data_IF_144388487881
#
_entry.id   IF_144388487881
#
_cell.length_a   1.000
_cell.length_b   1.000
_cell.length_c   1.000
_cell.angle_alpha   90.00
_cell.angle_beta   90.00
_cell.angle_gamma   90.00
#
_symmetry.space_group_name_H-M   'P 1'
#
loop_
_entity.id
_entity.type
_entity.pdbx_description
1 polymer ?
#
# COMPACT_ATOMS: atom_id res chain seq x y z
N UNK A 1 -1.97 -19.99 -80.42
CA UNK A 1 -2.92 -21.05 -80.42
C UNK A 1 -2.19 -21.71 -79.22
N UNK A 2 -2.41 -20.98 -78.03
CA UNK A 2 -1.89 -21.22 -76.26
C UNK A 2 -3.12 -20.92 -75.43
N UNK A 3 -4.93 -20.96 -75.76
CA UNK A 3 -5.68 -20.29 -75.11
C UNK A 3 -6.73 -21.53 -75.25
N UNK A 4 -6.27 -22.46 -75.84
CA UNK A 4 -7.51 -23.93 -75.74
C UNK A 4 -7.03 -24.92 -74.46
N UNK A 5 -6.12 -24.57 -73.89
CA UNK A 5 -5.73 -26.18 -73.35
C UNK A 5 -5.89 -25.69 -71.60
N UNK A 6 -6.00 -24.77 -71.09
CA UNK A 6 -6.49 -24.01 -70.00
C UNK A 6 -7.92 -24.09 -69.21
N UNK A 7 -9.02 -24.74 -70.17
CA UNK A 7 -10.47 -24.78 -69.80
C UNK A 7 -10.99 -26.17 -69.76
N UNK A 8 -9.83 -26.94 -69.96
CA UNK A 8 -10.46 -28.55 -69.65
C UNK A 8 -9.84 -28.74 -68.24
N UNK A 9 -9.29 -27.75 -67.54
CA UNK A 9 -8.59 -28.19 -66.24
C UNK A 9 -9.91 -27.64 -64.72
N UNK A 10 -10.37 -26.98 -65.33
CA UNK A 10 -11.56 -25.90 -64.16
C UNK A 10 -12.78 -26.66 -64.04
N UNK A 11 -12.77 -27.99 -65.02
CA UNK A 11 -14.26 -28.47 -64.35
C UNK A 11 -14.28 -29.81 -64.05
N UNK A 12 -12.87 -30.56 -63.59
CA UNK A 12 -12.82 -31.60 -62.60
C UNK A 12 -12.89 -31.43 -61.30
N UNK A 13 -12.74 -30.08 -60.52
CA UNK A 13 -13.64 -30.18 -59.13
C UNK A 13 -14.41 -29.64 -59.00
N UNK A 14 -15.70 -29.73 -59.60
CA UNK A 14 -17.15 -29.04 -59.29
C UNK A 14 -18.08 -30.72 -59.32
N UNK A 15 -17.07 -31.49 -58.21
CA UNK A 15 -18.04 -32.69 -57.66
C UNK A 15 -18.02 -33.13 -56.43
N UNK A 16 -17.66 -32.22 -55.82
CA UNK A 16 -17.20 -32.64 -54.05
C UNK A 16 -17.98 -32.17 -52.99
N UNK A 17 -19.19 -31.26 -53.46
CA UNK A 17 -19.88 -30.53 -51.78
C UNK A 17 -21.46 -31.38 -51.84
N UNK A 18 -21.40 -32.68 -52.00
CA UNK A 18 -22.47 -33.43 -51.19
C UNK A 18 -22.64 -32.51 -49.90
N UNK A 19 -23.66 -31.86 -49.56
CA UNK A 19 -24.22 -31.21 -48.59
C UNK A 19 -24.50 -31.92 -47.73
N UNK A 20 -23.53 -32.83 -46.63
CA UNK A 20 -23.81 -33.04 -45.39
C UNK A 20 -24.84 -32.85 -44.66
N UNK A 21 -26.25 -33.36 -44.47
CA UNK A 21 -27.45 -32.94 -43.96
C UNK A 21 -26.94 -33.11 -41.99
N UNK A 22 -25.58 -33.03 -42.04
CA UNK A 22 -25.16 -33.33 -40.52
C UNK A 22 -25.04 -32.25 -39.92
N UNK A 23 -26.19 -31.84 -39.30
CA UNK A 23 -26.74 -31.04 -38.31
C UNK A 23 -25.65 -30.91 -36.80
N UNK A 24 -24.47 -29.85 -37.42
CA UNK A 24 -23.49 -29.85 -35.85
C UNK A 24 -24.64 -29.77 -35.07
N UNK A 25 -24.24 -30.67 -33.76
CA UNK A 25 -24.80 -30.88 -32.43
C UNK A 25 -23.76 -29.51 -32.20
N UNK A 26 -24.30 -28.99 -31.40
CA UNK A 26 -23.70 -27.84 -30.92
C UNK A 26 -23.60 -29.02 -29.62
N UNK A 27 -22.08 -29.37 -29.39
CA UNK A 27 -21.27 -29.86 -28.24
C UNK A 27 -22.10 -29.77 -27.00
N UNK A 28 -22.84 -30.60 -26.56
CA UNK A 28 -23.75 -30.68 -25.40
C UNK A 28 -22.29 -30.70 -24.48
N UNK A 29 -21.63 -30.04 -23.64
CA UNK A 29 -20.88 -30.04 -22.90
C UNK A 29 -21.34 -30.58 -22.08
N UNK A 30 -21.53 -31.54 -21.20
CA UNK A 30 -22.14 -32.12 -20.02
C UNK A 30 -21.03 -31.49 -19.26
N UNK A 31 -22.04 -31.01 -18.23
CA UNK A 31 -21.80 -29.48 -17.19
C UNK A 31 -20.97 -30.87 -16.38
N UNK A 32 -19.51 -30.96 -16.16
CA UNK A 32 -18.51 -31.77 -14.94
C UNK A 32 -19.38 -31.17 -13.90
N UNK A 33 -20.14 -32.10 -12.91
CA UNK A 33 -20.37 -32.49 -11.84
C UNK A 33 -19.30 -31.23 -10.83
N UNK A 34 -19.66 -30.33 -10.49
CA UNK A 34 -18.58 -29.42 -9.84
C UNK A 34 -18.76 -30.70 -8.46
N UNK A 35 -17.40 -30.80 -7.94
CA UNK A 35 -16.69 -31.74 -7.26
C UNK A 35 -17.23 -30.91 -5.57
N UNK A 36 -17.80 -29.98 -6.22
CA UNK A 36 -18.51 -29.13 -4.79
C UNK A 36 -19.47 -29.09 -4.26
N UNK A 37 -20.21 -30.21 -4.45
CA UNK A 37 -21.92 -30.03 -4.47
C UNK A 37 -22.54 -29.59 -2.80
N UNK A 38 -23.18 -29.07 -2.89
CA UNK A 38 -24.01 -28.45 -1.65
C UNK A 38 -24.32 -29.82 -0.37
N UNK A 39 -23.41 -30.56 0.12
CA UNK A 39 -23.33 -31.47 1.27
C UNK A 39 -22.12 -32.34 0.95
N UNK A 40 -21.38 -32.01 0.08
CA UNK A 40 -19.60 -32.69 -0.17
C UNK A 40 -18.67 -32.01 0.82
N UNK A 41 -19.09 -30.89 1.35
CA UNK A 41 -17.33 -30.16 1.93
C UNK A 41 -18.60 -30.33 3.69
N UNK A 42 -17.44 -30.59 4.39
CA UNK A 42 -17.30 -30.02 5.51
C UNK A 42 -17.78 -28.39 5.70
N UNK A 43 -18.77 -28.00 5.96
CA UNK A 43 -18.16 -26.23 6.25
C UNK A 43 -17.46 -26.04 7.25
N UNK A 44 -16.60 -25.02 6.82
CA UNK A 44 -15.00 -24.38 7.75
C UNK A 44 -16.35 -24.21 8.61
N UNK A 45 -15.57 -24.23 9.98
CA UNK A 45 -16.39 -23.62 11.38
C UNK A 45 -16.59 -22.19 10.78
N UNK A 46 -18.13 -21.78 11.37
CA UNK A 46 -18.42 -20.58 11.37
C UNK A 46 -16.94 -19.56 11.81
N UNK A 47 -16.62 -18.76 11.35
CA UNK A 47 -15.89 -17.98 11.52
C UNK A 47 -15.70 -17.48 13.18
N UNK A 48 -17.62 -17.21 13.17
CA UNK A 48 -17.43 -16.45 14.45
C UNK A 48 -17.93 -17.87 15.68
N UNK A 49 -17.20 -18.56 15.67
CA UNK A 49 -17.29 -20.47 16.43
C UNK A 49 -15.62 -20.25 16.77
N UNK A 50 -14.94 -19.32 16.08
CA UNK A 50 -13.07 -19.19 16.57
C UNK A 50 -12.94 -18.30 17.65
N UNK A 51 -13.55 -18.41 18.52
CA UNK A 51 -12.93 -17.60 19.55
C UNK A 51 -12.41 -15.95 19.40
N UNK A 52 -13.19 -15.13 18.42
CA UNK A 52 -13.12 -13.89 17.85
C UNK A 52 -11.90 -13.71 16.96
N UNK A 53 -11.45 -14.76 15.79
CA UNK A 53 -10.22 -14.86 15.24
C UNK A 53 -10.65 -15.33 13.33
N UNK A 54 -11.77 -14.25 12.98
CA UNK A 54 -11.82 -14.18 11.84
C UNK A 54 -10.92 -13.82 11.02
N UNK A 55 -9.44 -14.38 10.80
CA UNK A 55 -8.77 -14.19 9.44
C UNK A 55 -7.12 -14.67 9.92
N UNK A 56 -6.35 -14.31 9.07
CA UNK A 56 -4.90 -14.49 9.31
C UNK A 56 -4.74 -13.61 10.76
N UNK A 57 -3.90 -14.07 11.88
CA UNK A 57 -3.45 -13.36 12.94
C UNK A 57 -2.58 -11.87 12.10
N UNK A 58 -2.60 -11.04 13.03
CA UNK A 58 -2.00 -9.80 12.24
C UNK A 58 -0.74 -10.04 12.17
N UNK A 59 -0.06 -10.09 11.04
CA UNK A 59 1.74 -9.96 10.58
C UNK A 59 1.95 -8.77 10.21
N UNK A 60 3.75 -8.29 11.13
CA UNK A 60 3.97 -7.23 11.14
C UNK A 60 4.69 -7.01 9.80
N UNK A 61 5.35 -6.29 8.83
CA UNK A 61 6.53 -6.04 7.92
C UNK A 61 7.55 -7.09 7.98
N UNK A 62 7.63 -7.54 7.59
CA UNK A 62 9.47 -7.59 7.51
C UNK A 62 10.55 -6.48 7.44
N UNK A 63 11.76 -6.56 8.05
CA UNK A 63 12.92 -5.35 7.87
C UNK A 63 12.80 -5.32 6.35
N UNK A 64 13.05 -5.89 5.18
CA UNK A 64 12.76 -5.33 4.29
C UNK A 64 12.00 -4.70 3.70
N UNK A 65 10.50 -5.00 3.73
CA UNK A 65 8.91 -4.74 3.40
C UNK A 65 9.03 -3.04 4.42
N UNK A 66 9.52 -3.19 5.81
CA UNK A 66 9.43 -1.83 6.46
C UNK A 66 10.43 -0.93 5.79
N UNK A 67 12.15 -1.34 5.25
CA UNK A 67 12.59 -0.42 4.23
C UNK A 67 11.93 0.77 3.16
N UNK A 68 11.39 -0.66 2.16
CA UNK A 68 10.29 -0.34 1.26
C UNK A 68 9.50 1.06 1.89
N UNK A 69 8.62 0.52 2.66
CA UNK A 69 7.71 1.03 2.95
C UNK A 69 7.83 2.37 3.57
N UNK A 70 8.85 2.47 4.44
CA UNK A 70 9.22 4.16 4.56
C UNK A 70 10.05 5.04 3.71
N UNK A 71 10.50 4.15 2.74
CA UNK A 71 11.14 4.98 1.56
C UNK A 71 9.58 5.66 0.52
N UNK A 72 8.76 4.68 0.39
CA UNK A 72 7.40 4.97 -0.17
C UNK A 72 6.46 6.40 0.65
N UNK A 73 6.69 5.86 2.14
CA UNK A 73 5.27 6.79 2.57
C UNK A 73 6.51 7.82 3.14
N UNK A 74 7.82 8.37 3.53
CA UNK A 74 8.24 9.47 4.36
C UNK A 74 9.56 9.75 3.15
N UNK A 75 10.16 9.15 1.56
CA UNK A 75 10.98 9.79 0.96
C UNK A 75 12.39 9.79 1.26
N UNK A 76 12.50 9.08 2.59
CA UNK A 76 13.98 9.16 2.68
C UNK A 76 14.43 7.66 3.45
N UNK A 77 15.32 6.95 3.36
CA UNK A 77 15.59 5.73 4.25
C UNK A 77 15.85 5.90 5.55
N UNK A 78 15.69 4.86 6.10
CA UNK A 78 16.08 4.81 7.49
C UNK A 78 17.80 3.72 7.60
N UNK A 79 18.90 4.97 7.87
CA UNK A 79 20.35 4.51 7.32
C UNK A 79 20.52 3.55 8.76
N UNK A 80 20.20 3.37 9.76
CA UNK A 80 20.09 2.54 10.95
C UNK A 80 19.15 1.35 11.24
N UNK A 81 18.69 1.39 9.86
CA UNK A 81 17.82 -0.13 9.69
C UNK A 81 18.66 -1.62 9.80
N UNK A 82 19.69 -1.11 8.97
CA UNK A 82 20.33 -2.75 9.13
C UNK A 82 21.32 -2.71 9.97
N UNK A 83 21.71 -2.23 10.87
CA UNK A 83 22.85 -2.31 11.73
C UNK A 83 21.03 -2.86 13.10
N UNK A 84 20.39 -2.20 12.87
CA UNK A 84 19.16 -3.11 13.83
C UNK A 84 18.31 -4.55 13.21
N UNK A 85 18.37 -4.72 12.12
CA UNK A 85 17.56 -5.36 11.36
C UNK A 85 17.48 -6.93 12.06
N UNK A 86 18.74 -7.47 12.34
CA UNK A 86 18.44 -8.66 13.39
C UNK A 86 18.07 -8.61 15.04
N UNK A 87 18.04 -7.55 15.57
CA UNK A 87 16.92 -7.49 16.68
C UNK A 87 15.43 -7.21 16.51
N UNK A 88 15.04 -6.32 15.30
CA UNK A 88 13.97 -6.64 14.43
C UNK A 88 13.44 -7.80 14.03
N UNK A 89 14.41 -9.36 14.10
CA UNK A 89 13.91 -10.90 13.94
C UNK A 89 14.10 -10.65 12.65
N UNK A 90 14.78 -10.20 11.48
CA UNK A 90 15.40 -10.50 10.38
C UNK A 90 16.23 -11.55 10.75
N UNK A 91 15.89 -13.15 9.80
CA UNK A 91 17.16 -13.92 9.44
C UNK A 91 18.29 -13.73 9.09
N UNK A 92 18.98 -14.64 9.88
CA UNK A 92 20.85 -14.41 9.39
C UNK A 92 21.48 -15.96 8.70
N UNK A 93 20.28 -16.69 7.93
CA UNK A 93 20.20 -17.52 7.60
C UNK A 93 21.40 -19.12 7.73
N UNK A 94 22.28 -18.25 8.85
CA UNK A 94 23.13 -18.76 9.28
C UNK A 94 22.40 -19.88 10.70
N UNK A 95 21.64 -19.50 11.45
CA UNK A 95 21.09 -20.23 12.67
C UNK A 95 19.63 -19.65 12.61
N UNK A 96 19.08 -18.81 12.07
CA UNK A 96 17.44 -18.73 11.94
C UNK A 96 17.06 -18.27 10.71
N UNK A 97 16.33 -19.23 9.81
CA UNK A 97 15.76 -19.89 8.50
C UNK A 97 14.59 -18.80 8.37
N UNK A 98 14.01 -18.11 9.57
CA UNK A 98 12.78 -17.73 9.15
C UNK A 98 12.65 -16.24 10.10
N UNK A 99 12.02 -15.29 9.32
CA UNK A 99 11.83 -13.66 9.90
C UNK A 99 10.69 -14.04 10.69
N UNK A 100 10.82 -13.13 12.17
CA UNK A 100 9.91 -13.43 13.18
C UNK A 100 8.80 -12.25 12.97
N UNK A 101 7.55 -12.52 12.18
CA UNK A 101 6.76 -11.54 12.13
C UNK A 101 5.62 -11.12 12.52
N UNK A 102 6.13 -12.09 13.93
CA UNK A 102 4.67 -11.57 15.47
C UNK A 102 5.56 -9.88 15.66
N UNK A 103 4.24 -9.54 15.92
CA UNK A 103 3.82 -8.21 16.54
C UNK A 103 4.97 -8.29 17.79
N UNK A 104 5.74 -7.50 18.32
CA UNK A 104 6.51 -7.42 19.24
C UNK A 104 7.25 -6.04 19.62
N UNK A 105 7.15 -5.90 21.15
CA UNK A 105 8.00 -4.67 22.01
C UNK A 105 9.25 -4.34 20.97
N UNK A 106 10.41 -5.04 20.90
CA UNK A 106 11.55 -4.26 20.51
C UNK A 106 11.48 -4.29 18.90
N UNK A 107 10.68 -4.66 18.27
CA UNK A 107 10.24 -3.82 16.57
C UNK A 107 9.34 -2.55 16.75
N UNK A 108 8.41 -2.95 17.35
CA UNK A 108 7.80 -1.49 17.89
C UNK A 108 8.82 -0.03 18.38
N UNK A 109 9.42 -0.65 19.59
CA UNK A 109 10.58 0.51 19.82
C UNK A 109 11.20 0.83 19.04
N UNK A 110 12.08 0.13 17.96
CA UNK A 110 13.09 0.41 16.83
C UNK A 110 11.91 1.26 16.00
N UNK A 111 11.21 0.91 15.63
CA UNK A 111 9.85 1.80 14.64
C UNK A 111 10.21 2.85 15.52
N UNK A 112 9.42 3.21 16.88
CA UNK A 112 9.70 4.48 16.73
C UNK A 112 10.79 5.16 16.80
N UNK A 113 11.85 4.69 17.34
CA UNK A 113 13.49 5.24 16.86
C UNK A 113 13.24 5.82 15.29
N UNK A 114 13.07 4.96 14.42
CA UNK A 114 13.20 5.15 13.29
C UNK A 114 12.09 6.35 12.82
N UNK A 115 11.28 6.36 13.32
CA UNK A 115 10.18 7.45 13.03
C UNK A 115 10.71 8.80 13.38
N UNK A 116 11.12 8.74 14.67
CA UNK A 116 12.02 10.16 14.54
C UNK A 116 12.71 10.51 14.27
N UNK A 117 13.73 9.36 13.76
CA UNK A 117 14.85 10.04 12.77
C UNK A 117 14.08 10.58 11.76
N UNK A 118 13.44 9.77 10.87
CA UNK A 118 13.26 9.46 9.50
C UNK A 118 12.60 10.72 9.42
N UNK A 119 11.24 11.06 9.97
CA UNK A 119 10.22 12.24 9.80
C UNK A 119 10.95 13.34 10.11
N UNK A 120 11.56 13.80 11.56
CA UNK A 120 12.43 14.80 11.24
C UNK A 120 13.39 15.41 10.50
N UNK A 121 14.09 14.52 10.26
CA UNK A 121 15.06 14.41 8.89
C UNK A 121 14.05 15.05 7.84
N UNK A 122 13.63 14.42 7.55
CA UNK A 122 12.88 14.38 6.01
C UNK A 122 11.91 15.77 5.86
N UNK A 123 11.48 15.87 7.51
CA UNK A 123 10.59 17.61 7.26
C UNK A 123 11.54 18.42 6.91
N UNK A 124 12.51 18.49 8.10
CA UNK A 124 13.56 19.72 7.93
C UNK A 124 13.89 19.52 6.95
N UNK A 125 14.48 18.73 5.89
CA UNK A 125 14.96 18.74 4.86
C UNK A 125 13.36 19.36 3.53
N UNK A 126 12.35 19.33 3.77
CA UNK A 126 11.84 19.61 3.03
C UNK A 126 11.15 21.20 2.98
N UNK A 127 11.03 21.65 4.81
CA UNK A 127 11.17 23.52 4.29
C UNK A 127 12.08 23.89 4.09
N UNK A 128 13.20 23.19 4.02
CA UNK A 128 14.24 24.12 2.69
C UNK A 128 14.39 24.05 1.69
N UNK A 129 12.97 22.81 1.18
CA UNK A 129 12.46 22.92 -0.66
C UNK A 129 12.15 24.16 -0.66
N UNK A 130 11.94 25.00 -2.37
CA UNK A 130 11.16 25.92 -2.41
C UNK A 130 9.83 25.37 -3.37
N UNK A 131 10.37 24.40 -3.80
CA UNK A 131 9.10 23.43 -4.69
C UNK A 131 8.82 22.57 -3.86
N UNK A 132 7.49 23.19 -3.89
CA UNK A 132 6.35 22.20 -3.35
C UNK A 132 5.95 20.75 -3.56
N UNK A 133 6.17 20.35 -5.18
CA UNK A 133 5.95 19.24 -6.03
C UNK A 133 7.21 18.10 -5.68
N UNK A 134 8.24 18.46 -5.33
CA UNK A 134 9.35 18.05 -4.82
C UNK A 134 9.37 17.38 -3.29
N UNK A 135 8.48 17.95 -2.66
CA UNK A 135 8.62 17.81 -1.42
C UNK A 135 7.21 16.21 -1.35
N UNK A 136 7.58 15.26 -0.43
CA UNK A 136 7.23 14.03 -0.49
C UNK A 136 5.88 13.75 0.71
N UNK A 137 6.31 14.10 1.58
CA UNK A 137 4.94 14.67 2.81
C UNK A 137 4.70 15.98 3.02
N UNK A 138 5.11 17.24 2.68
CA UNK A 138 4.59 18.02 2.83
C UNK A 138 4.66 19.03 1.63
N UNK A 139 3.63 18.05 0.01
CA UNK A 139 3.69 18.87 -0.65
C UNK A 139 2.76 19.59 -1.10
N UNK A 140 1.25 19.47 -0.41
CA UNK A 140 0.54 21.01 -0.23
C UNK A 140 0.67 21.72 0.71
N UNK A 141 1.24 21.48 1.48
CA UNK A 141 1.56 22.43 2.21
C UNK A 141 1.90 23.98 1.66
N UNK A 142 2.23 25.45 2.29
CA UNK A 142 2.58 26.34 1.77
C UNK A 142 3.82 26.69 1.23
N UNK A 143 4.63 27.27 0.35
CA UNK A 143 6.16 27.65 0.00
C UNK A 143 7.11 27.90 1.60
N UNK A 144 6.36 28.75 2.10
CA UNK A 144 6.90 28.62 3.62
C UNK A 144 6.50 28.30 4.61
N UNK A 145 7.26 27.50 5.33
CA UNK A 145 6.45 27.02 7.11
C UNK A 145 6.68 27.97 7.07
N UNK A 146 6.39 29.28 7.75
CA UNK A 146 6.13 30.59 8.83
C UNK A 146 5.59 30.04 9.75
N UNK A 147 4.39 29.90 9.68
CA UNK A 147 3.31 29.62 10.42
C UNK A 147 2.40 28.96 9.95
N UNK A 148 2.52 27.44 10.42
CA UNK A 148 0.71 26.44 10.18
C UNK A 148 -0.11 26.80 10.63
N UNK A 149 -0.36 27.75 11.78
CA UNK A 149 -1.70 28.20 12.14
C UNK A 149 -2.65 28.61 11.61
N UNK A 150 -2.03 29.49 10.33
CA UNK A 150 -2.84 29.98 9.87
C UNK A 150 -3.71 28.98 8.29
N UNK A 151 -2.97 28.10 8.04
CA UNK A 151 -3.83 27.33 7.38
C UNK A 151 -5.68 27.44 7.13
N UNK A 152 -6.31 27.32 6.12
CA UNK A 152 -7.43 26.64 6.41
C UNK A 152 -7.49 25.65 6.79
N UNK A 153 -9.06 25.01 7.42
CA UNK A 153 -8.92 23.80 7.48
C UNK A 153 -9.11 22.80 6.21
N UNK A 154 -9.84 23.45 5.24
CA UNK A 154 -9.64 22.53 4.28
C UNK A 154 -8.01 22.16 3.48
N UNK A 155 -7.59 23.17 3.42
CA UNK A 155 -5.64 23.00 3.48
C UNK A 155 -4.94 22.02 4.50
N UNK A 156 -5.45 22.05 5.68
CA UNK A 156 -5.28 20.66 6.78
C UNK A 156 -5.87 19.88 6.67
N UNK A 157 -7.01 19.14 5.77
CA UNK A 157 -7.64 18.73 5.44
C UNK A 157 -7.00 17.55 4.41
N UNK A 158 -7.01 18.76 3.24
CA UNK A 158 -6.14 17.95 2.28
C UNK A 158 -5.19 17.31 2.41
N UNK A 159 -4.11 18.39 3.21
CA UNK A 159 -2.35 17.89 3.36
C UNK A 159 -2.78 16.52 4.11
N UNK A 160 -3.61 16.43 4.93
CA UNK A 160 -3.86 14.84 5.07
C UNK A 160 -4.55 13.42 5.03
N UNK A 161 -5.39 14.39 3.62
CA UNK A 161 -5.62 13.29 3.02
C UNK A 161 -4.64 12.60 2.26
N UNK A 162 -4.03 13.72 1.63
CA UNK A 162 -2.53 12.93 1.03
C UNK A 162 -1.44 12.63 2.09
N UNK A 163 -1.29 12.34 2.72
CA UNK A 163 -0.26 11.67 3.65
C UNK A 163 -0.70 10.51 4.06
N UNK A 164 -2.15 10.59 4.17
CA UNK A 164 -2.89 8.74 4.68
C UNK A 164 -3.08 8.53 3.12
N UNK A 165 -3.35 8.33 2.27
CA UNK A 165 -3.52 7.58 1.12
C UNK A 165 -1.99 7.35 1.11
N UNK A 166 -0.70 7.52 1.33
CA UNK A 166 0.67 7.76 1.43
C UNK A 166 0.94 6.70 1.76
N UNK A 167 0.86 6.57 3.55
CA UNK A 167 1.36 5.94 4.41
C UNK A 167 0.20 4.76 4.81
N UNK A 168 -1.00 4.63 4.21
CA UNK A 168 -1.64 3.50 4.48
C UNK A 168 -2.41 2.83 2.89
N UNK A 169 -2.35 4.02 2.03
CA UNK A 169 -2.83 3.07 1.03
C UNK A 169 -3.90 3.85 1.04
N UNK A 170 -4.89 4.13 2.39
CA UNK A 170 -6.23 4.73 1.98
C UNK A 170 -6.40 6.44 2.41
N UNK A 171 -7.42 7.25 2.33
CA UNK A 171 -7.80 8.63 2.59
C UNK A 171 -8.61 8.30 3.65
N UNK A 172 -8.03 9.50 4.86
CA UNK A 172 -8.72 9.47 5.70
C UNK A 172 -10.01 10.27 5.92
N UNK A 173 -11.02 9.57 6.16
CA UNK A 173 -12.67 11.18 6.21
C UNK A 173 -13.29 10.52 7.55
N UNK A 174 -14.08 11.34 7.33
CA UNK A 174 -15.45 11.95 8.43
C UNK A 174 -14.71 11.64 10.01
N UNK A 175 -14.89 11.08 10.70
CA UNK A 175 -14.64 11.45 12.15
C UNK A 175 -13.00 11.61 12.41
N UNK A 176 -12.72 10.52 11.45
CA UNK A 176 -10.94 10.21 11.66
C UNK A 176 -10.33 11.10 11.34
N UNK A 177 -10.57 11.88 10.01
CA UNK A 177 -10.19 13.11 9.41
C UNK A 177 -10.50 14.25 10.67
N UNK A 178 -11.68 14.49 10.97
CA UNK A 178 -11.55 15.57 12.08
C UNK A 178 -10.53 15.41 13.49
N UNK A 179 -10.40 14.32 13.92
CA UNK A 179 -9.46 13.76 15.16
C UNK A 179 -7.98 14.01 14.86
N UNK A 180 -7.80 13.92 13.25
CA UNK A 180 -6.74 14.46 12.64
C UNK A 180 -6.33 15.09 12.34
N UNK A 181 -7.14 16.41 11.75
CA UNK A 181 -7.12 17.75 11.77
C UNK A 181 -6.77 18.27 13.38
N UNK A 182 -7.65 18.10 13.85
CA UNK A 182 -7.80 18.19 15.43
C UNK A 182 -5.68 18.16 15.72
N UNK A 183 -5.41 17.15 15.66
CA UNK A 183 -4.10 16.83 16.20
C UNK A 183 -3.38 17.88 15.53
N UNK A 184 -3.45 18.30 13.83
CA UNK A 184 -2.32 18.71 12.98
C UNK A 184 -2.58 20.14 13.83
N UNK A 185 -3.41 20.47 14.33
CA UNK A 185 -3.64 22.39 14.56
C UNK A 185 -2.87 22.49 16.02
N UNK A 186 -3.67 21.44 16.94
CA UNK A 186 -2.60 21.19 17.98
C UNK A 186 -1.19 21.39 18.00
N UNK A 187 -0.39 20.51 16.93
CA UNK A 187 0.88 20.33 16.87
C UNK A 187 1.56 21.70 16.05
N UNK A 188 0.66 22.36 15.01
CA UNK A 188 1.01 23.59 15.28
C UNK A 188 0.71 24.76 15.29
N UNK A 189 -0.17 24.95 16.20
CA UNK A 189 -0.21 25.72 17.48
C UNK A 189 1.29 25.47 18.71
N UNK A 190 1.86 24.51 19.12
CA UNK A 190 2.61 24.08 19.97
C UNK A 190 3.62 24.73 19.17
N UNK A 191 3.81 23.67 18.13
CA UNK A 191 5.32 24.34 17.47
C UNK A 191 5.30 25.86 17.05
N UNK A 192 4.41 26.40 16.99
CA UNK A 192 4.47 28.24 16.97
C UNK A 192 4.76 29.06 18.03
N UNK A 193 5.27 28.48 19.26
CA UNK A 193 5.83 29.07 20.53
C UNK A 193 7.20 28.45 20.47
N UNK A 194 7.65 27.73 19.60
CA UNK A 194 9.25 27.13 19.50
C UNK A 194 10.17 28.55 18.72
N UNK A 195 11.31 28.00 18.46
CA UNK A 195 11.52 28.97 17.44
C UNK A 195 11.64 28.30 15.74
N UNK A 196 11.53 29.51 15.19
CA UNK A 196 11.20 29.12 13.69
C UNK A 196 12.30 28.16 13.06
N UNK A 197 13.14 27.92 13.42
CA UNK A 197 13.94 26.78 13.07
C UNK A 197 13.78 25.28 13.26
N UNK A 198 12.40 25.20 13.89
CA UNK A 198 11.08 24.07 14.44
C UNK A 198 10.45 24.09 14.10
N UNK A 199 9.64 24.71 13.12
CA UNK A 199 8.68 24.58 12.58
C UNK A 199 8.27 23.79 11.51
N UNK A 200 9.24 22.92 11.00
CA UNK A 200 9.05 21.50 10.48
C UNK A 200 8.51 20.21 11.66
N UNK A 201 8.42 20.57 12.83
CA UNK A 201 8.57 19.99 13.64
C UNK A 201 6.79 19.52 13.71
N UNK A 202 5.98 20.05 13.23
CA UNK A 202 4.44 20.03 12.33
C UNK A 202 4.14 18.61 12.01
N UNK A 203 5.23 18.90 10.96
CA UNK A 203 4.66 17.61 9.81
C UNK A 203 5.82 16.29 10.51
N UNK A 204 6.88 16.89 11.23
CA UNK A 204 7.35 15.54 12.29
C UNK A 204 6.72 14.67 12.50
N UNK A 205 5.60 15.44 13.22
CA UNK A 205 5.37 14.64 14.30
C UNK A 205 3.78 13.75 13.86
N UNK A 206 3.35 14.53 13.10
CA UNK A 206 2.20 14.56 12.12
C UNK A 206 2.65 12.34 11.40
N UNK A 207 4.03 12.71 10.51
CA UNK A 207 4.37 11.57 10.03
C UNK A 207 4.98 10.53 11.18
N UNK A 208 5.37 10.66 12.21
CA UNK A 208 5.66 10.04 13.30
C UNK A 208 4.70 8.82 14.30
N UNK A 209 3.38 9.89 13.90
CA UNK A 209 2.07 9.18 14.66
C UNK A 209 1.17 8.13 13.21
N UNK A 210 1.64 8.33 12.06
CA UNK A 210 1.13 7.69 10.79
C UNK A 210 1.99 6.59 10.89
N UNK A 211 3.14 7.09 11.25
CA UNK A 211 4.55 5.58 10.93
C UNK A 211 4.08 4.83 12.07
N UNK A 212 4.25 5.21 12.98
CA UNK A 212 3.90 4.38 14.43
C UNK A 212 2.51 3.51 14.52
N UNK A 213 1.30 4.22 13.84
CA UNK A 213 0.33 3.38 13.44
C UNK A 213 0.54 1.98 13.19
N UNK A 214 -0.22 1.07 13.56
CA UNK A 214 -0.75 -0.38 12.96
C UNK A 214 -0.88 -0.29 11.88
N UNK A 215 -2.15 0.60 11.44
CA UNK A 215 -1.87 0.49 9.40
C UNK A 215 -0.81 0.45 8.78
N UNK A 216 0.42 1.44 9.45
CA UNK A 216 1.62 1.11 8.74
C UNK A 216 2.36 -0.09 8.97
N UNK A 217 2.12 -1.03 9.61
CA UNK A 217 3.35 -1.96 10.17
C UNK A 217 2.41 -3.44 10.13
N UNK A 218 1.20 -3.48 10.42
CA UNK A 218 0.71 -4.46 10.16
C UNK A 218 -0.20 -4.88 8.60
N UNK A 219 -0.47 -5.82 8.30
CA UNK A 219 -0.82 -7.03 7.22
C UNK A 219 -1.95 -7.92 7.57
#
# INVERSE_FOLDING_TARGET
>A
MRRLVLTAALLALASGCTKDDTQSADGVIEPIANPHQPGDFTPLPDPEDQDGSVGRAPRRLTVAQLDAAIVGAVGQRWSELDSRATSMGRADYALVVSENIEPNLVFAKFLEDGARKVCISQASAEMRMTDASARTMGRLLPEKWDDLTKLTDAEVRAQLVYMSTRFWGSPLSGEELTKWASFFTQAASRVQTLSSSKRHETLAVVCIAMLTDPRFITY
#
